data_IF_791153443723
#
_entry.id   IF_791153443723
#
_cell.length_a   1.000
_cell.length_b   1.000
_cell.length_c   1.000
_cell.angle_alpha   90.00
_cell.angle_beta   90.00
_cell.angle_gamma   90.00
#
_symmetry.space_group_name_H-M   'P 1'
#
loop_
_entity.id
_entity.type
_entity.pdbx_description
1 polymer ?
#
# COMPACT_ATOMS: atom_id res chain seq x y z
N UNK A 1 -10.56 33.83 8.28
CA UNK A 1 -11.59 34.63 9.40
C UNK A 1 -11.66 33.65 10.48
N UNK A 2 -10.62 32.88 10.89
CA UNK A 2 -10.97 31.90 11.90
C UNK A 2 -9.61 32.06 13.14
N UNK A 3 -9.18 33.05 13.08
CA UNK A 3 -7.65 33.83 14.20
C UNK A 3 -8.06 34.49 14.89
N UNK A 4 -9.05 34.20 15.96
CA UNK A 4 -9.84 34.81 16.92
C UNK A 4 -9.84 34.78 18.53
N UNK A 5 -9.72 33.27 18.66
CA UNK A 5 -9.72 32.72 19.92
C UNK A 5 -8.31 31.02 19.91
N UNK A 6 -7.31 31.65 20.03
CA UNK A 6 -6.33 30.69 20.36
C UNK A 6 -5.63 31.54 21.78
N UNK A 7 -5.31 31.33 22.53
CA UNK A 7 -4.99 31.85 23.68
C UNK A 7 -3.77 30.94 24.80
N UNK A 8 -3.05 30.95 23.83
CA UNK A 8 -1.81 29.36 23.76
C UNK A 8 -1.32 29.36 22.76
N UNK A 9 -0.88 30.33 22.33
CA UNK A 9 0.01 29.51 20.66
C UNK A 9 1.40 28.92 21.37
N UNK A 10 1.43 27.53 21.49
CA UNK A 10 2.44 27.30 21.39
C UNK A 10 2.44 25.94 19.91
N UNK A 11 2.72 26.51 18.91
CA UNK A 11 3.18 26.36 17.79
C UNK A 11 2.91 25.08 17.44
N UNK A 12 4.00 24.01 18.30
CA UNK A 12 4.75 22.75 18.70
C UNK A 12 3.71 21.85 18.47
N UNK A 13 2.73 22.14 19.74
CA UNK A 13 1.75 21.58 19.97
C UNK A 13 1.17 21.10 18.92
N UNK A 14 0.72 22.42 18.38
CA UNK A 14 -0.61 22.52 16.99
C UNK A 14 -0.08 21.85 15.62
N UNK A 15 1.34 21.54 15.69
CA UNK A 15 1.71 21.18 14.31
C UNK A 15 1.90 19.97 14.44
N UNK A 16 2.22 18.93 16.26
CA UNK A 16 1.93 17.49 16.51
C UNK A 16 0.60 17.08 16.11
N UNK A 17 -0.29 17.68 16.72
CA UNK A 17 -1.44 17.11 16.49
C UNK A 17 -2.56 17.32 14.80
N UNK A 18 -1.94 18.62 14.14
CA UNK A 18 -2.02 18.30 12.84
C UNK A 18 -1.29 17.35 11.78
N UNK A 19 -0.33 17.02 12.32
CA UNK A 19 1.07 16.51 11.42
C UNK A 19 0.96 14.92 11.48
N UNK A 20 -0.64 14.78 11.77
CA UNK A 20 -0.93 12.77 11.68
C UNK A 20 -1.89 12.73 10.72
N UNK A 21 -1.09 12.86 9.76
CA UNK A 21 -1.98 12.33 8.31
C UNK A 21 -1.42 12.97 6.82
N UNK A 22 -1.55 11.58 6.04
CA UNK A 22 -1.02 12.02 4.74
C UNK A 22 -1.21 12.93 3.92
N UNK A 23 -2.63 13.86 4.01
CA UNK A 23 -3.03 15.00 3.98
C UNK A 23 -2.45 16.15 4.20
N UNK A 24 -2.00 16.15 5.31
CA UNK A 24 -1.00 17.10 5.81
C UNK A 24 0.06 17.22 5.44
N UNK A 25 0.81 15.85 5.43
CA UNK A 25 1.96 16.39 4.41
C UNK A 25 2.01 16.90 2.77
N UNK A 26 1.41 16.10 2.40
CA UNK A 26 0.47 16.98 1.01
C UNK A 26 0.18 18.42 1.16
N UNK A 27 -0.24 19.07 2.01
CA UNK A 27 -0.95 20.36 1.61
C UNK A 27 0.45 20.97 2.12
N UNK A 28 1.48 20.74 3.13
CA UNK A 28 2.54 21.25 3.37
C UNK A 28 3.86 21.12 2.17
N UNK A 29 3.65 20.02 1.39
CA UNK A 29 4.35 19.72 0.56
C UNK A 29 3.85 21.05 -0.94
N UNK A 30 2.24 21.08 -1.32
CA UNK A 30 2.39 21.91 -1.99
C UNK A 30 2.99 23.32 -1.43
N UNK A 31 2.42 23.71 -0.58
CA UNK A 31 2.91 25.14 -0.26
C UNK A 31 4.15 25.11 -0.32
N UNK A 32 4.77 24.52 0.27
CA UNK A 32 6.64 24.67 -0.07
C UNK A 32 6.36 24.99 -1.41
N UNK A 33 6.38 24.39 -2.57
CA UNK A 33 6.38 24.37 -3.87
C UNK A 33 5.54 25.78 -4.35
N UNK A 34 4.88 25.96 -3.82
CA UNK A 34 4.44 27.43 -4.33
C UNK A 34 5.01 28.95 -4.17
N UNK A 35 6.39 28.44 -3.30
CA UNK A 35 7.81 29.78 -3.66
C UNK A 35 8.73 28.86 -4.17
N UNK A 36 8.68 28.42 -5.31
CA UNK A 36 9.95 28.45 -5.74
C UNK A 36 9.49 28.64 -7.43
N UNK A 37 10.25 29.39 -8.24
CA UNK A 37 9.91 30.07 -8.90
C UNK A 37 10.26 28.93 -9.88
N UNK A 38 9.37 29.46 -11.42
CA UNK A 38 8.29 28.51 -11.56
C UNK A 38 7.51 27.62 -11.45
N UNK A 39 6.81 28.11 -10.06
CA UNK A 39 5.70 27.27 -9.29
C UNK A 39 4.74 25.99 -9.89
N UNK A 40 4.39 26.78 -11.07
CA UNK A 40 3.44 26.00 -11.83
C UNK A 40 3.76 24.60 -12.29
N UNK A 41 5.31 24.64 -12.51
CA UNK A 41 6.12 23.75 -13.50
C UNK A 41 6.22 22.41 -12.30
N UNK A 42 6.83 23.05 -11.48
CA UNK A 42 7.40 22.20 -10.19
C UNK A 42 5.77 21.62 -9.53
N UNK A 43 4.88 21.84 -9.78
CA UNK A 43 3.36 21.41 -8.77
C UNK A 43 2.74 20.28 -10.14
N UNK A 44 2.96 20.85 -11.49
CA UNK A 44 2.61 20.10 -12.61
C UNK A 44 3.40 18.23 -12.19
N UNK A 45 4.82 18.68 -12.26
CA UNK A 45 5.32 17.29 -12.08
C UNK A 45 5.37 16.59 -11.04
N UNK A 46 4.88 16.90 -9.60
CA UNK A 46 4.62 16.66 -8.86
C UNK A 46 3.32 15.44 -8.38
N UNK A 47 2.20 16.42 -8.84
CA UNK A 47 0.82 15.61 -9.48
C UNK A 47 1.27 14.72 -10.38
N UNK A 48 1.80 14.76 -11.20
CA UNK A 48 1.95 13.48 -12.32
C UNK A 48 3.27 12.48 -11.63
N UNK A 49 4.10 12.59 -10.44
CA UNK A 49 4.58 11.60 -9.87
C UNK A 49 3.81 11.05 -9.27
N UNK A 50 2.86 11.72 -8.53
CA UNK A 50 2.10 10.72 -7.36
C UNK A 50 0.42 10.40 -8.02
N UNK A 51 0.49 10.63 -9.62
CA UNK A 51 -0.17 9.85 -10.37
C UNK A 51 0.50 8.45 -10.82
N UNK A 52 1.47 8.50 -11.03
CA UNK A 52 2.33 7.51 -11.74
C UNK A 52 2.35 6.48 -10.52
N UNK A 53 2.59 6.88 -9.08
CA UNK A 53 2.53 6.38 -8.06
C UNK A 53 1.52 5.23 -7.69
N UNK A 54 0.40 6.02 -7.97
CA UNK A 54 -1.17 5.51 -8.03
C UNK A 54 -1.25 4.45 -9.17
N UNK A 55 -0.49 4.94 -10.35
CA UNK A 55 -1.11 4.08 -11.44
C UNK A 55 -0.77 2.56 -10.94
N UNK A 56 0.48 2.70 -10.82
CA UNK A 56 1.57 1.55 -10.38
C UNK A 56 1.46 0.90 -9.26
N UNK A 57 0.80 1.07 -7.80
CA UNK A 57 0.69 0.58 -6.99
C UNK A 57 -1.00 -0.37 -7.43
N UNK A 58 -1.83 0.55 -8.19
CA UNK A 58 -3.13 0.15 -8.51
C UNK A 58 -3.00 -1.54 -9.85
N UNK A 59 -2.19 -1.13 -10.60
CA UNK A 59 -1.53 -2.62 -11.32
C UNK A 59 -1.00 -3.35 -11.10
N UNK A 60 -0.56 -3.42 -9.62
CA UNK A 60 0.29 -4.45 -8.88
C UNK A 60 -1.02 -5.28 -7.98
N UNK A 61 -2.19 -4.26 -7.44
CA UNK A 61 -2.83 -4.62 -6.59
C UNK A 61 -4.16 -5.75 -7.77
N UNK A 62 -4.37 -5.32 -8.98
CA UNK A 62 -4.97 -5.72 -10.05
C UNK A 62 -4.63 -7.52 -10.54
N UNK A 63 -2.69 -7.23 -10.92
CA UNK A 63 -2.33 -8.17 -11.03
C UNK A 63 -2.59 -9.27 -9.42
N UNK A 64 -2.20 -9.01 -8.80
CA UNK A 64 -2.38 -9.84 -7.36
C UNK A 64 -3.54 -10.64 -7.31
N UNK A 65 -4.76 -9.70 -7.84
CA UNK A 65 -6.14 -10.52 -7.74
C UNK A 65 -6.50 -11.44 -9.13
N UNK A 66 -5.95 -10.88 -9.82
CA UNK A 66 -6.21 -11.65 -11.19
C UNK A 66 -5.83 -13.42 -11.23
N UNK A 67 -4.17 -12.73 -11.01
CA UNK A 67 -3.49 -14.37 -10.71
C UNK A 67 -3.52 -14.98 -10.51
N UNK A 68 -3.79 -15.23 -8.78
CA UNK A 68 -4.84 -16.39 -8.54
C UNK A 68 -6.06 -16.97 -8.92
N UNK A 69 -6.56 -15.91 -9.52
CA UNK A 69 -7.89 -16.42 -9.52
C UNK A 69 -8.07 -16.98 -11.24
N UNK A 70 -7.39 -16.52 -11.64
CA UNK A 70 -6.35 -17.03 -13.08
C UNK A 70 -5.90 -18.83 -12.97
N UNK A 71 -4.97 -19.05 -11.84
CA UNK A 71 -4.31 -20.33 -11.53
C UNK A 71 -5.46 -21.17 -10.88
N UNK A 72 -6.46 -21.11 -10.25
CA UNK A 72 -7.48 -21.61 -9.66
C UNK A 72 -8.62 -22.35 -10.45
N UNK A 73 -9.10 -21.05 -11.18
CA UNK A 73 -9.99 -21.42 -12.26
C UNK A 73 -9.35 -21.71 -13.65
N UNK A 74 -9.65 -22.64 -14.22
CA UNK A 74 -9.63 -23.11 -15.60
C UNK A 74 -10.40 -21.97 -16.63
N UNK A 75 -11.48 -22.17 -16.49
CA UNK A 75 -12.29 -21.26 -16.97
C UNK A 75 -12.18 -19.60 -17.23
N UNK A 76 -11.58 -19.74 -16.38
CA UNK A 76 -10.94 -18.07 -16.03
C UNK A 76 -9.74 -18.06 -16.78
N UNK A 77 -9.22 -18.94 -16.97
CA UNK A 77 -8.03 -18.65 -18.11
C UNK A 77 -8.43 -19.12 -19.41
N UNK A 78 -9.56 -19.32 -20.21
CA UNK A 78 -9.93 -19.35 -20.86
C UNK A 78 -10.46 -18.44 -21.56
N UNK A 79 -11.24 -17.29 -20.89
CA UNK A 79 -11.81 -16.17 -20.66
C UNK A 79 -11.33 -15.06 -20.22
N UNK A 80 -9.90 -15.13 -19.79
CA UNK A 80 -9.74 -13.99 -19.39
C UNK A 80 -9.80 -12.45 -19.89
N UNK A 81 -10.28 -12.16 -20.70
CA UNK A 81 -10.72 -10.78 -20.95
C UNK A 81 -12.00 -10.40 -20.34
N UNK A 82 -13.13 -11.53 -20.09
CA UNK A 82 -13.82 -11.46 -19.33
C UNK A 82 -13.81 -11.11 -18.31
N UNK A 83 -12.70 -11.68 -17.23
CA UNK A 83 -12.24 -11.72 -16.11
C UNK A 83 -11.82 -10.32 -15.64
N UNK A 84 -10.76 -9.84 -16.52
CA UNK A 84 -10.36 -8.57 -16.14
C UNK A 84 -11.68 -7.14 -16.16
N UNK A 85 -12.43 -7.49 -17.18
CA UNK A 85 -13.40 -6.26 -17.59
C UNK A 85 -14.25 -6.58 -16.41
N UNK A 86 -14.72 -7.50 -15.74
CA UNK A 86 -15.66 -7.78 -14.69
C UNK A 86 -14.56 -6.90 -13.36
N UNK A 87 -13.82 -7.56 -13.13
CA UNK A 87 -13.10 -7.09 -11.59
C UNK A 87 -13.25 -5.64 -12.01
N UNK A 88 -12.23 -5.08 -12.79
CA UNK A 88 -12.20 -3.37 -13.46
C UNK A 88 -13.38 -2.52 -13.06
N UNK A 89 -14.96 -3.51 -13.66
CA UNK A 89 -16.33 -3.22 -13.24
C UNK A 89 -16.00 -2.32 -11.68
N UNK A 90 -15.89 -3.74 -11.54
CA UNK A 90 -16.54 -3.96 -9.67
C UNK A 90 -15.98 -3.27 -9.16
N UNK A 91 -14.00 -2.47 -9.61
CA UNK A 91 -13.46 -1.68 -8.59
C UNK A 91 -14.18 -0.51 -9.03
N UNK A 92 -14.49 -0.10 -10.08
CA UNK A 92 -14.70 1.30 -10.41
C UNK A 92 -16.35 1.47 -9.68
N UNK A 93 -16.96 0.33 -9.67
CA UNK A 93 -18.06 0.69 -8.73
C UNK A 93 -18.33 0.88 -7.23
N UNK A 94 -17.11 0.20 -7.00
CA UNK A 94 -16.63 0.21 -5.31
C UNK A 94 -16.20 1.67 -5.35
N UNK A 95 -15.33 2.18 -6.11
CA UNK A 95 -14.40 3.66 -6.22
C UNK A 95 -15.62 4.63 -6.35
N UNK A 96 -16.33 4.56 -7.04
CA UNK A 96 -17.64 5.77 -7.06
C UNK A 96 -18.44 5.34 -5.50
N UNK A 97 -18.57 4.35 -5.40
CA UNK A 97 -18.93 4.30 -3.68
C UNK A 97 -18.30 4.81 -2.54
N UNK A 98 -17.11 5.22 -2.61
CA UNK A 98 -16.13 5.89 -1.82
C UNK A 98 -15.19 7.05 -2.53
N UNK A 99 -16.47 7.71 -3.33
CA UNK A 99 -15.92 9.23 -3.35
C UNK A 99 -17.21 9.57 -3.26
N UNK A 100 -18.25 9.37 -2.81
CA UNK A 100 -19.29 10.21 -2.06
C UNK A 100 -18.58 10.43 -1.03
N UNK A 101 -19.42 11.92 -0.23
CA UNK A 101 -18.96 12.66 0.96
C UNK A 101 -18.65 12.35 2.07
N UNK A 102 -19.65 10.94 2.17
CA UNK A 102 -19.21 10.17 3.24
C UNK A 102 -18.66 9.38 2.78
N UNK A 103 -17.68 9.20 2.13
CA UNK A 103 -16.58 8.24 1.77
C UNK A 103 -15.36 8.12 2.54
N UNK A 104 -14.79 9.46 3.15
CA UNK A 104 -14.04 9.83 3.89
C UNK A 104 -13.57 9.09 5.01
N UNK A 105 -15.00 9.12 5.71
CA UNK A 105 -15.06 8.45 6.75
C UNK A 105 -14.85 6.67 6.65
N UNK A 106 -15.73 6.50 5.38
CA UNK A 106 -15.12 4.77 5.09
C UNK A 106 -14.10 4.20 5.13
N UNK A 107 -13.20 5.06 4.52
CA UNK A 107 -11.57 5.15 4.10
C UNK A 107 -11.07 5.27 4.99
N UNK A 108 -11.06 5.75 6.19
CA UNK A 108 -10.59 6.18 7.39
C UNK A 108 -10.55 4.93 8.25
N UNK A 109 -12.17 4.16 8.45
CA UNK A 109 -12.41 2.91 9.04
C UNK A 109 -11.89 1.62 8.24
N UNK A 110 -11.77 1.58 6.76
CA UNK A 110 -11.22 0.49 5.96
C UNK A 110 -9.15 0.45 6.60
N UNK A 111 -8.94 1.49 6.61
CA UNK A 111 -7.49 1.56 6.32
C UNK A 111 -7.09 1.65 7.47
N UNK A 112 -7.76 2.15 9.03
CA UNK A 112 -7.25 1.98 10.40
C UNK A 112 -7.82 0.33 10.73
N UNK A 113 -8.89 -0.24 10.38
CA UNK A 113 -9.46 -1.69 11.03
C UNK A 113 -8.98 -2.70 10.19
N UNK A 114 -9.65 -2.43 8.80
CA UNK A 114 -9.92 -3.48 7.78
C UNK A 114 -8.86 -4.40 7.27
N UNK A 115 -7.62 -3.43 7.01
CA UNK A 115 -6.17 -3.72 6.44
C UNK A 115 -5.23 -4.23 7.04
N UNK A 116 -5.09 -3.44 8.10
CA UNK A 116 -4.23 -3.78 8.61
C UNK A 116 -4.05 -5.51 9.65
N UNK A 117 -5.38 -5.49 9.99
CA UNK A 117 -5.34 -6.59 10.55
C UNK A 117 -5.33 -8.06 9.79
N UNK A 118 -5.53 -8.19 8.66
CA UNK A 118 -5.49 -9.34 7.73
C UNK A 118 -4.01 -9.43 7.47
N UNK A 119 -3.75 -8.04 7.26
CA UNK A 119 -2.19 -8.44 6.73
C UNK A 119 -1.07 -8.66 7.63
N UNK A 120 -1.53 -8.46 8.47
CA UNK A 120 -0.64 -9.04 9.97
C UNK A 120 -0.72 -10.80 9.99
N UNK A 121 -2.16 -11.11 10.00
CA UNK A 121 -1.96 -12.16 9.81
C UNK A 121 -1.66 -12.85 9.04
N UNK A 122 -2.30 -12.81 7.36
CA UNK A 122 -1.37 -13.03 6.58
C UNK A 122 0.17 -13.55 6.57
N UNK A 123 1.21 -11.98 7.05
CA UNK A 123 2.38 -12.31 6.89
C UNK A 123 2.65 -13.45 8.36
N UNK A 124 2.51 -13.04 9.15
CA UNK A 124 2.42 -14.64 10.73
C UNK A 124 2.39 -15.87 9.70
N UNK A 125 0.94 -16.05 8.97
CA UNK A 125 1.16 -17.50 8.94
C UNK A 125 1.45 -17.57 7.70
N UNK A 126 2.21 -16.79 6.77
CA UNK A 126 3.10 -17.54 5.67
C UNK A 126 4.45 -17.34 6.15
N UNK A 127 5.04 -16.61 7.10
CA UNK A 127 6.83 -16.61 8.08
C UNK A 127 6.36 -18.15 8.40
N UNK A 128 5.14 -18.68 9.37
CA UNK A 128 5.07 -19.72 10.27
C UNK A 128 4.99 -20.40 9.29
N UNK A 129 4.64 -20.67 8.08
CA UNK A 129 4.71 -21.57 7.10
C UNK A 129 5.92 -22.42 6.54
N UNK A 130 6.79 -21.09 6.05
CA UNK A 130 7.79 -21.39 5.93
C UNK A 130 8.73 -21.68 6.62
N UNK A 131 8.99 -21.42 7.55
CA UNK A 131 9.96 -21.28 8.32
C UNK A 131 9.82 -22.96 9.12
N UNK A 132 8.59 -23.28 9.98
CA UNK A 132 7.93 -24.61 10.83
C UNK A 132 7.52 -25.75 9.43
N UNK A 133 6.98 -25.35 8.52
CA UNK A 133 5.92 -26.70 7.69
C UNK A 133 7.03 -27.13 6.25
N UNK A 134 7.80 -26.23 5.46
CA UNK A 134 8.10 -26.12 4.54
C UNK A 134 9.94 -26.16 5.01
N UNK A 135 10.62 -25.49 5.95
CA UNK A 135 11.50 -26.10 6.57
C UNK A 135 12.74 -24.87 5.99
N UNK A 136 12.98 -23.79 7.04
CA UNK A 136 13.71 -22.37 6.17
C UNK A 136 15.06 -23.47 6.07
N UNK A 137 15.80 -24.29 6.22
CA UNK A 137 16.76 -24.48 5.36
C UNK A 137 17.14 -24.83 4.20
N UNK A 138 15.80 -25.74 4.12
CA UNK A 138 15.27 -26.23 2.33
C UNK A 138 15.01 -25.24 1.35
N UNK A 139 14.15 -24.04 2.50
CA UNK A 139 14.41 -22.62 1.24
C UNK A 139 15.16 -22.35 0.98
N UNK A 140 16.57 -22.46 2.39
CA UNK A 140 18.27 -21.56 1.93
C UNK A 140 18.60 -22.04 0.65
N UNK A 141 18.63 -23.43 0.82
CA UNK A 141 18.95 -24.07 -0.05
C UNK A 141 18.50 -23.89 -2.09
N UNK A 142 17.09 -23.95 -1.78
CA UNK A 142 16.13 -23.49 -2.90
C UNK A 142 16.33 -21.97 -3.60
N UNK A 143 16.64 -21.19 -2.58
CA UNK A 143 17.39 -19.85 -2.98
C UNK A 143 18.78 -19.80 -3.34
N UNK A 144 19.11 -20.17 -2.63
CA UNK A 144 21.03 -20.22 -3.37
C UNK A 144 20.78 -20.91 -4.72
N UNK A 145 20.39 -21.86 -5.01
CA UNK A 145 20.00 -22.61 -6.54
C UNK A 145 19.11 -21.21 -7.32
N UNK A 146 18.60 -20.72 -6.80
CA UNK A 146 17.89 -19.79 -7.64
C UNK A 146 18.80 -18.42 -8.14
N UNK A 147 19.45 -17.87 -7.31
CA UNK A 147 20.15 -16.50 -6.91
C UNK A 147 21.65 -16.94 -7.54
N UNK A 148 22.23 -18.68 -7.77
CA UNK A 148 23.48 -18.24 -8.25
C UNK A 148 24.39 -18.17 -6.92
N UNK A 149 24.65 -17.61 -6.21
CA UNK A 149 24.95 -17.15 -4.65
C UNK A 149 24.75 -17.76 -3.36
N UNK A 150 26.04 -18.40 -2.31
CA UNK A 150 25.46 -19.14 -1.47
C UNK A 150 25.29 -17.68 -0.60
N UNK A 151 23.84 -17.84 0.30
CA UNK A 151 23.31 -17.01 1.71
C UNK A 151 24.24 -17.76 2.89
N UNK A 152 24.33 -16.73 3.35
CA UNK A 152 24.63 -16.87 4.38
C UNK A 152 23.84 -17.83 5.57
N UNK A 153 24.03 -18.63 6.34
CA UNK A 153 24.01 -20.00 6.87
C UNK A 153 22.98 -19.44 8.44
N UNK A 154 23.22 -17.98 8.66
CA UNK A 154 22.72 -17.21 9.66
C UNK A 154 21.29 -16.79 9.74
N UNK A 155 21.13 -16.88 8.39
CA UNK A 155 19.49 -16.35 8.26
C UNK A 155 19.05 -17.77 8.61
N UNK A 156 19.02 -19.28 8.30
CA UNK A 156 18.60 -20.70 8.43
C UNK A 156 18.35 -20.73 10.10
N UNK A 157 19.29 -20.25 10.97
CA UNK A 157 19.03 -20.44 12.23
C UNK A 157 18.34 -19.06 12.85
N UNK A 158 18.57 -18.26 12.26
CA UNK A 158 17.93 -16.57 13.02
C UNK A 158 16.11 -16.77 12.42
N UNK A 159 15.68 -17.13 11.69
CA UNK A 159 14.11 -17.55 10.87
C UNK A 159 13.32 -18.26 11.81
N UNK A 160 13.68 -19.25 12.00
CA UNK A 160 12.90 -20.15 13.35
C UNK A 160 12.83 -19.60 14.34
N UNK A 161 14.19 -18.76 14.79
CA UNK A 161 13.96 -18.31 16.71
C UNK A 161 13.13 -16.72 16.57
N UNK A 162 12.96 -15.72 15.71
CA UNK A 162 12.38 -14.75 15.38
C UNK A 162 11.01 -14.35 15.30
N UNK A 163 10.47 -15.66 14.83
CA UNK A 163 9.36 -15.94 14.22
C UNK A 163 8.38 -16.67 15.56
#
# INVERSE_FOLDING_TARGET
MVLREVTECNIETQFLKASEGPKFAFLSFVEAMSFLPPSVFWSFIFFLMLLAMGLSSAIGIMQGIITPLQDTFSFFRKHTKLLIVGVFLLMFVCGLFFTQPSGSYFIRLLSDYWIVFPIIVIVVFETMAVSWAYGARRFLADLTILLGHPISPVFGWLWPHLC
#
